data_IF_767439748764
#
_entry.id   IF_767439748764
#
_cell.length_a   1.000
_cell.length_b   1.000
_cell.length_c   1.000
_cell.angle_alpha   90.00
_cell.angle_beta   90.00
_cell.angle_gamma   90.00
#
_symmetry.space_group_name_H-M   'P 1'
#
loop_
_entity.id
_entity.type
_entity.pdbx_description
1 polymer ?
#
# COMPACT_ATOMS: atom_id res chain seq x y z
N UNK A 1 -31.82 11.20 -38.40
CA UNK A 1 -31.27 11.84 -37.08
C UNK A 1 -31.15 10.44 -36.01
N UNK A 2 -30.07 9.71 -36.69
CA UNK A 2 -29.88 8.44 -35.66
C UNK A 2 -27.88 8.59 -35.43
N UNK A 3 -27.46 10.03 -35.42
CA UNK A 3 -25.90 9.97 -35.06
C UNK A 3 -25.36 10.53 -33.84
N UNK A 4 -26.27 10.46 -33.14
CA UNK A 4 -25.99 11.87 -31.79
C UNK A 4 -25.91 10.76 -30.74
N UNK A 5 -25.67 9.44 -30.92
CA UNK A 5 -25.54 8.74 -29.32
C UNK A 5 -24.11 8.05 -29.19
N UNK A 6 -23.63 8.26 -30.38
CA UNK A 6 -22.28 7.48 -30.71
C UNK A 6 -21.28 8.35 -29.84
N UNK A 7 -21.28 9.59 -30.16
CA UNK A 7 -20.33 10.78 -29.54
C UNK A 7 -20.22 10.62 -28.33
N UNK A 8 -21.39 10.56 -27.92
CA UNK A 8 -21.21 10.54 -26.22
C UNK A 8 -20.92 9.66 -25.38
N UNK A 9 -20.89 8.70 -25.81
CA UNK A 9 -19.88 6.99 -25.23
C UNK A 9 -18.50 7.42 -25.17
N UNK A 10 -18.03 8.21 -26.24
CA UNK A 10 -16.57 8.54 -27.12
C UNK A 10 -15.79 8.92 -25.77
N UNK A 11 -16.28 10.42 -25.29
CA UNK A 11 -15.70 11.28 -24.47
C UNK A 11 -15.57 10.90 -22.86
N UNK A 12 -16.25 10.03 -22.51
CA UNK A 12 -16.42 9.46 -21.10
C UNK A 12 -15.24 8.57 -21.15
N UNK A 13 -14.41 7.73 -21.83
CA UNK A 13 -13.33 6.88 -22.10
C UNK A 13 -12.20 7.60 -21.61
N UNK A 14 -11.88 8.52 -22.52
CA UNK A 14 -10.88 9.53 -22.36
C UNK A 14 -10.36 10.38 -20.84
N UNK A 15 -11.34 10.13 -19.55
CA UNK A 15 -10.92 10.60 -18.24
C UNK A 15 -10.17 9.83 -17.71
N UNK A 16 -10.25 8.32 -17.79
CA UNK A 16 -10.09 7.46 -17.01
C UNK A 16 -8.71 7.12 -17.26
N UNK A 17 -8.22 7.37 -18.16
CA UNK A 17 -6.55 6.75 -18.80
C UNK A 17 -5.46 7.48 -18.14
N UNK A 18 -5.61 8.90 -17.50
CA UNK A 18 -4.57 9.29 -16.81
C UNK A 18 -4.12 8.33 -15.69
N UNK A 19 -3.40 7.03 -15.37
CA UNK A 19 -2.53 6.83 -14.79
C UNK A 19 -1.19 7.68 -13.77
N UNK A 20 -1.52 8.64 -13.13
CA UNK A 20 -0.44 9.45 -13.27
C UNK A 20 0.79 8.92 -12.70
N UNK A 21 2.32 8.82 -13.55
CA UNK A 21 3.33 9.38 -13.50
C UNK A 21 4.43 8.59 -12.14
N UNK A 22 4.55 7.24 -12.10
CA UNK A 22 4.94 7.50 -10.51
C UNK A 22 6.20 8.40 -10.12
N UNK A 23 6.53 8.98 -9.09
CA UNK A 23 6.83 10.28 -9.29
C UNK A 23 8.48 9.69 -9.34
N UNK A 24 9.25 10.06 -10.12
CA UNK A 24 10.71 9.87 -9.95
C UNK A 24 11.53 10.25 -8.98
N UNK A 25 11.36 9.26 -7.51
CA UNK A 25 12.23 9.36 -6.70
C UNK A 25 13.10 9.47 -6.57
N UNK A 26 14.07 9.82 -7.83
CA UNK A 26 15.65 9.54 -7.87
C UNK A 26 16.01 11.05 -7.74
N UNK A 27 15.36 11.82 -8.23
CA UNK A 27 15.22 13.45 -8.10
C UNK A 27 15.13 13.89 -7.11
N UNK A 28 14.89 13.70 -6.07
CA UNK A 28 14.35 14.04 -4.46
C UNK A 28 15.20 13.82 -4.01
N UNK A 29 15.90 12.45 -3.96
CA UNK A 29 16.93 11.96 -3.03
C UNK A 29 18.25 12.00 -2.93
N UNK A 30 18.85 13.07 -2.85
CA UNK A 30 20.07 13.64 -3.11
C UNK A 30 21.23 13.12 -2.57
N UNK A 31 21.22 12.21 -1.68
CA UNK A 31 22.17 11.69 -0.80
C UNK A 31 22.56 10.16 -0.97
N UNK A 32 23.77 9.52 -0.62
CA UNK A 32 23.65 8.17 -0.91
C UNK A 32 23.53 7.23 0.45
N UNK A 33 22.44 6.64 0.62
CA UNK A 33 21.44 5.95 1.76
C UNK A 33 23.02 4.42 2.04
N UNK A 34 23.45 4.20 2.67
CA UNK A 34 24.24 3.17 3.08
C UNK A 34 23.84 2.39 3.60
N UNK A 35 22.29 2.19 4.23
CA UNK A 35 22.11 1.37 5.09
C UNK A 35 20.50 0.94 4.93
N UNK A 36 19.65 0.59 5.08
CA UNK A 36 18.10 0.16 4.61
C UNK A 36 17.35 1.50 5.78
N UNK A 37 18.24 1.97 6.80
CA UNK A 37 17.40 2.64 8.00
C UNK A 37 18.06 3.60 7.28
N UNK A 38 18.88 4.18 6.78
CA UNK A 38 19.19 5.36 6.05
C UNK A 38 18.15 6.06 4.91
N UNK A 39 17.72 4.72 3.81
CA UNK A 39 16.72 4.19 3.22
C UNK A 39 15.56 5.05 3.92
N UNK A 40 14.86 4.50 4.93
CA UNK A 40 14.17 5.05 5.58
C UNK A 40 13.82 6.13 6.35
N UNK A 41 14.81 6.67 6.82
CA UNK A 41 14.97 8.19 7.37
C UNK A 41 14.68 8.96 6.23
N UNK A 42 15.43 8.86 5.31
CA UNK A 42 15.15 9.84 3.68
C UNK A 42 12.98 9.84 3.02
N UNK A 43 12.47 8.28 3.24
CA UNK A 43 11.33 8.19 2.99
C UNK A 43 10.44 8.88 4.23
N UNK A 44 10.55 8.79 5.62
CA UNK A 44 9.84 9.50 6.56
C UNK A 44 9.82 11.37 6.25
N UNK A 45 11.08 11.73 5.48
CA UNK A 45 10.83 13.32 5.43
C UNK A 45 9.17 13.71 4.55
N UNK A 46 8.55 12.95 3.64
CA UNK A 46 7.76 12.76 2.98
C UNK A 46 6.81 11.86 3.33
N UNK A 47 6.88 10.71 3.57
CA UNK A 47 5.96 9.82 4.17
C UNK A 47 6.01 9.55 5.69
N UNK A 48 5.80 10.18 6.48
CA UNK A 48 5.78 10.13 8.11
C UNK A 48 4.68 9.33 8.22
N UNK A 49 3.16 9.48 7.84
CA UNK A 49 1.86 9.38 7.71
C UNK A 49 1.33 8.13 7.05
N UNK A 50 1.98 7.87 5.85
CA UNK A 50 2.62 6.63 5.04
C UNK A 50 2.75 5.16 5.93
N UNK A 51 3.87 5.89 6.56
CA UNK A 51 4.75 4.81 7.82
C UNK A 51 3.98 4.20 8.82
N UNK A 52 3.29 5.72 9.52
CA UNK A 52 2.11 5.44 10.56
C UNK A 52 1.09 4.61 10.40
N UNK A 53 0.47 4.59 9.23
CA UNK A 53 -0.30 3.52 9.17
C UNK A 53 0.16 2.18 8.39
N UNK A 54 1.29 2.05 7.52
CA UNK A 54 1.75 0.86 7.79
C UNK A 54 1.95 0.09 8.55
N UNK A 55 2.55 0.80 9.76
CA UNK A 55 2.88 0.15 10.97
C UNK A 55 1.72 -0.31 11.99
N UNK A 56 -0.07 -0.04 11.62
CA UNK A 56 -0.83 -0.31 11.96
C UNK A 56 -1.69 -1.50 11.62
N UNK A 57 -0.55 -2.20 10.05
CA UNK A 57 -0.74 -3.27 9.46
C UNK A 57 -0.08 -4.76 10.11
N UNK A 58 -0.60 -5.44 9.86
CA UNK A 58 -0.55 -6.98 9.47
C UNK A 58 0.95 -7.01 9.47
N UNK A 59 1.60 -6.28 8.28
CA UNK A 59 2.48 -6.87 8.37
C UNK A 59 3.85 -5.99 8.82
N UNK A 60 3.69 -5.09 9.32
CA UNK A 60 4.34 -4.52 10.31
C UNK A 60 4.05 -5.53 11.96
N UNK A 61 3.21 -5.75 12.70
CA UNK A 61 2.50 -5.79 13.93
C UNK A 61 2.42 -7.66 13.84
N UNK A 62 2.35 -8.19 12.95
CA UNK A 62 2.38 -9.89 12.48
C UNK A 62 1.75 -10.49 13.02
N UNK A 63 0.36 -9.68 13.88
CA UNK A 63 -0.85 -9.97 14.04
C UNK A 63 -2.59 -9.27 13.55
N UNK A 64 -3.27 -9.86 12.96
CA UNK A 64 -4.31 -9.35 12.82
C UNK A 64 -5.44 -10.40 12.75
N UNK A 65 -6.94 -10.30 12.06
CA UNK A 65 -7.35 -11.20 12.43
C UNK A 65 -7.14 -12.12 11.63
N UNK A 66 -7.26 -13.62 12.20
CA UNK A 66 -7.02 -14.69 11.70
C UNK A 66 -8.63 -15.64 11.48
N UNK A 67 -9.08 -15.67 10.13
CA UNK A 67 -10.29 -16.20 9.90
C UNK A 67 -10.47 -17.69 9.88
N UNK A 68 -9.33 -18.42 9.93
CA UNK A 68 -9.10 -20.05 9.91
C UNK A 68 -8.23 -20.26 11.26
N UNK A 69 -8.48 -19.62 12.35
CA UNK A 69 -7.77 -20.18 13.59
C UNK A 69 -9.16 -20.13 14.47
N UNK A 70 -9.68 -21.83 14.69
CA UNK A 70 -10.67 -22.41 15.20
C UNK A 70 -10.43 -22.07 16.56
N UNK A 71 -12.08 -21.25 16.80
CA UNK A 71 -12.16 -20.39 18.37
C UNK A 71 -11.32 -18.94 18.88
N UNK A 72 -11.09 -18.40 17.43
CA UNK A 72 -10.01 -17.47 17.24
C UNK A 72 -10.36 -16.54 16.19
N UNK A 73 -11.38 -16.50 15.21
CA UNK A 73 -11.68 -16.18 13.80
C UNK A 73 -11.33 -14.62 14.03
N UNK A 74 -12.05 -14.15 14.68
CA UNK A 74 -11.82 -12.71 15.28
C UNK A 74 -10.62 -12.24 15.83
N UNK A 75 -10.14 -12.68 16.46
CA UNK A 75 -9.24 -12.51 17.80
C UNK A 75 -8.24 -11.88 16.95
N UNK A 76 -7.78 -10.35 16.98
CA UNK A 76 -7.06 -9.66 16.24
C UNK A 76 -5.26 -9.78 16.96
N UNK A 77 -4.98 -10.86 18.05
CA UNK A 77 -3.85 -10.68 18.84
C UNK A 77 -3.03 -11.91 18.36
N UNK A 78 -4.14 -12.92 17.28
CA UNK A 78 -3.08 -14.10 16.71
C UNK A 78 -2.00 -13.62 15.57
N UNK A 79 -1.30 -13.87 15.12
CA UNK A 79 -0.52 -13.70 13.56
C UNK A 79 0.89 -14.47 13.51
N UNK A 80 1.84 -14.27 12.90
CA UNK A 80 2.99 -14.80 12.71
C UNK A 80 3.69 -14.27 14.41
N UNK A 81 4.01 -13.49 14.81
CA UNK A 81 4.57 -13.17 15.93
C UNK A 81 4.19 -14.23 17.34
N UNK A 82 3.11 -15.19 17.25
CA UNK A 82 2.88 -15.85 18.08
C UNK A 82 2.02 -17.10 17.74
N UNK A 83 1.97 -17.55 16.71
CA UNK A 83 1.22 -18.61 15.69
C UNK A 83 2.49 -19.92 15.78
N UNK A 84 2.69 -21.06 16.32
CA UNK A 84 3.25 -22.18 16.26
C UNK A 84 3.02 -23.14 14.85
N UNK A 85 3.64 -23.39 14.34
CA UNK A 85 3.27 -23.98 13.14
C UNK A 85 4.59 -25.09 12.90
N UNK A 86 4.50 -26.19 12.28
CA UNK A 86 5.41 -27.39 12.07
C UNK A 86 6.56 -26.90 10.65
N UNK A 87 6.42 -25.83 10.45
CA UNK A 87 6.98 -25.73 8.99
C UNK A 87 8.74 -24.85 9.46
#
# INVERSE_FOLDING_TARGET
>A
MKIIPIIATAFIISVYGTSYADVDHSEFIETQCLTGEDVTRTCLECHEETAMEFMDTAHWMWKGKTPYLKGHETDGRFGKINLMNDY
#
